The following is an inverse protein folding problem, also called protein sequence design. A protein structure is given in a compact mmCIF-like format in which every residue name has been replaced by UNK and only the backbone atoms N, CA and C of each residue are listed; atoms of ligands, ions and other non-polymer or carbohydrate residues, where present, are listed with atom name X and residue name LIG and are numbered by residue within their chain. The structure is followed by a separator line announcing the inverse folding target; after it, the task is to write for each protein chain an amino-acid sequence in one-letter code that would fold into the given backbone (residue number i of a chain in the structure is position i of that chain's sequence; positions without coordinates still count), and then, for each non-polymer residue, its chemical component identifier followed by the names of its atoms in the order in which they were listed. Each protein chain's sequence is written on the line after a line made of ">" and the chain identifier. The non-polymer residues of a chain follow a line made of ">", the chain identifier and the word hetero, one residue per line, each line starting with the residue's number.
data_IF_175148789984
#
_entry.id   IF_175148789984
#
_cell.length_a   1.000
_cell.length_b   1.000
_cell.length_c   1.000
_cell.angle_alpha   90.00
_cell.angle_beta   90.00
_cell.angle_gamma   90.00
#
_symmetry.space_group_name_H-M   'P 1'
#
loop_
_entity.id
_entity.type
_entity.pdbx_description
1 polymer ?
#
# COMPACT_ATOMS: atom_id res chain seq x y z
N UNK A 1 56.62 -60.94 -11.87
CA UNK A 1 57.58 -59.64 -11.59
C UNK A 1 56.12 -58.43 -11.60
N UNK A 2 54.94 -59.06 -10.72
CA UNK A 2 53.66 -58.31 -10.83
C UNK A 2 53.17 -57.98 -9.40
N UNK A 3 54.01 -58.61 -8.32
CA UNK A 3 53.43 -58.33 -6.97
C UNK A 3 53.73 -57.35 -6.55
N UNK A 4 55.11 -56.32 -6.72
CA UNK A 4 55.40 -55.12 -5.95
C UNK A 4 54.43 -54.27 -6.86
N UNK A 5 54.03 -53.77 -7.62
CA UNK A 5 53.33 -52.94 -8.62
C UNK A 5 51.71 -52.52 -8.06
N UNK A 6 51.18 -53.83 -8.03
CA UNK A 6 50.10 -54.08 -7.47
C UNK A 6 50.23 -53.69 -5.66
N UNK A 7 50.90 -54.04 -5.03
CA UNK A 7 51.13 -53.42 -3.68
C UNK A 7 51.39 -52.09 -3.48
N UNK A 8 51.95 -51.29 -4.36
CA UNK A 8 52.24 -49.58 -4.23
C UNK A 8 51.41 -48.98 -4.86
N UNK A 9 50.44 -49.66 -5.66
CA UNK A 9 49.44 -49.14 -6.17
C UNK A 9 47.68 -48.70 -5.03
N UNK A 10 48.13 -50.05 -4.62
CA UNK A 10 47.12 -50.06 -2.79
C UNK A 10 47.40 -49.20 -1.74
N UNK A 11 48.48 -49.02 -1.41
CA UNK A 11 49.34 -47.73 -0.90
C UNK A 11 48.99 -46.21 -0.88
N UNK A 12 49.44 -46.18 -2.52
CA UNK A 12 48.92 -44.87 -3.29
C UNK A 12 47.44 -43.91 -2.82
N UNK A 13 46.56 -45.25 -2.91
CA UNK A 13 45.17 -45.40 -3.23
C UNK A 13 44.85 -45.06 -1.65
N UNK A 14 44.95 -45.84 -0.89
CA UNK A 14 45.27 -45.72 0.67
C UNK A 14 45.74 -44.03 0.96
N UNK A 15 46.82 -43.77 0.89
CA UNK A 15 47.33 -42.20 1.19
C UNK A 15 46.45 -40.98 0.77
N UNK A 16 45.56 -41.62 -0.65
CA UNK A 16 44.70 -40.39 -0.81
C UNK A 16 43.23 -40.51 -0.73
N UNK A 17 42.81 -41.89 -0.44
CA UNK A 17 41.50 -41.92 1.14
C UNK A 17 42.16 -40.86 2.43
N UNK A 18 43.25 -41.07 2.71
CA UNK A 18 43.60 -40.81 4.04
C UNK A 18 43.61 -39.11 3.71
N UNK A 19 44.44 -38.68 2.89
CA UNK A 19 44.36 -37.16 2.70
C UNK A 19 42.47 -36.35 2.22
N UNK A 20 41.86 -37.34 1.76
CA UNK A 20 40.32 -36.56 1.22
C UNK A 20 39.63 -36.74 2.63
N UNK A 21 40.02 -37.85 3.64
CA UNK A 21 39.24 -37.85 5.13
C UNK A 21 39.63 -37.24 5.57
N UNK A 22 40.63 -36.71 5.57
CA UNK A 22 41.85 -35.85 6.99
C UNK A 22 40.70 -34.40 6.44
N UNK A 23 40.85 -33.72 4.92
CA UNK A 23 40.39 -32.69 4.33
C UNK A 23 38.81 -32.39 4.42
N UNK A 24 38.00 -33.19 4.65
CA UNK A 24 36.65 -33.52 5.13
C UNK A 24 36.74 -33.19 6.21
N UNK A 25 37.06 -34.13 6.86
CA UNK A 25 37.40 -33.77 9.10
C UNK A 25 37.83 -32.40 9.02
N UNK A 26 38.70 -31.65 8.29
CA UNK A 26 38.97 -30.32 8.95
C UNK A 26 38.22 -29.02 7.87
N UNK A 27 37.86 -29.19 6.85
CA UNK A 27 35.80 -28.48 6.39
C UNK A 27 35.07 -28.58 7.46
N UNK A 28 35.14 -30.09 8.30
CA UNK A 28 33.93 -30.24 9.02
C UNK A 28 34.35 -29.94 10.79
N UNK A 29 35.44 -30.17 11.27
CA UNK A 29 35.90 -29.45 12.38
C UNK A 29 36.53 -27.57 12.42
N UNK A 30 36.34 -26.95 13.23
CA UNK A 30 36.45 -25.72 13.24
C UNK A 30 37.78 -24.85 13.08
N UNK A 31 38.07 -25.97 11.87
CA UNK A 31 39.53 -25.19 11.51
C UNK A 31 39.43 -23.92 10.58
N UNK A 32 40.31 -22.97 10.00
CA UNK A 32 40.17 -21.80 9.21
C UNK A 32 38.98 -21.91 7.92
N UNK A 33 39.38 -23.18 7.13
CA UNK A 33 38.60 -23.55 6.03
C UNK A 33 37.40 -23.76 5.90
N UNK A 34 36.98 -24.79 7.42
CA UNK A 34 35.42 -24.91 7.61
C UNK A 34 34.85 -23.74 8.11
N UNK A 35 35.32 -22.79 8.79
CA UNK A 35 34.84 -21.84 9.68
C UNK A 35 34.68 -20.67 8.23
N UNK A 36 35.87 -20.52 7.49
CA UNK A 36 34.81 -19.78 6.14
C UNK A 36 34.15 -19.91 5.84
N UNK A 37 33.68 -21.40 5.14
CA UNK A 37 32.14 -21.65 4.51
C UNK A 37 31.39 -21.84 4.78
N UNK A 38 31.10 -21.95 6.48
CA UNK A 38 30.42 -21.68 7.66
C UNK A 38 29.90 -19.81 7.20
N UNK A 39 30.83 -19.29 7.62
CA UNK A 39 30.31 -17.87 7.55
C UNK A 39 29.73 -17.67 5.98
N UNK A 40 30.54 -17.82 4.97
CA UNK A 40 29.70 -17.80 3.64
C UNK A 40 28.16 -18.32 3.24
N UNK A 41 27.90 -19.54 3.95
CA UNK A 41 27.33 -19.76 4.00
C UNK A 41 25.70 -19.38 4.95
N UNK A 42 26.26 -18.79 6.09
CA UNK A 42 25.18 -18.03 6.86
C UNK A 42 25.33 -16.60 6.23
N UNK A 43 26.00 -15.87 5.07
CA UNK A 43 25.97 -14.69 4.67
C UNK A 43 24.85 -15.20 3.82
N UNK A 44 25.03 -16.30 2.88
CA UNK A 44 24.29 -16.31 1.80
C UNK A 44 22.52 -16.63 2.15
N UNK A 45 22.52 -17.58 3.43
CA UNK A 45 21.22 -17.67 3.75
C UNK A 45 20.71 -16.20 4.15
N UNK A 46 21.17 -15.64 5.02
CA UNK A 46 20.71 -14.47 5.52
C UNK A 46 20.35 -13.77 3.95
N UNK A 47 21.16 -13.63 3.13
CA UNK A 47 20.39 -12.77 2.20
C UNK A 47 19.62 -13.31 1.37
N UNK A 48 19.64 -14.40 1.49
CA UNK A 48 17.59 -15.22 0.49
C UNK A 48 17.16 -14.46 1.73
N UNK A 49 16.87 -14.70 2.96
CA UNK A 49 15.99 -14.35 3.87
C UNK A 49 15.43 -13.37 3.82
N UNK A 50 16.68 -12.36 3.46
CA UNK A 50 16.19 -10.23 3.38
C UNK A 50 15.39 -10.32 2.22
N UNK A 51 15.69 -11.35 1.23
CA UNK A 51 15.27 -10.64 -0.52
C UNK A 51 13.70 -11.66 -0.10
N UNK A 52 13.70 -12.38 0.38
CA UNK A 52 12.31 -13.40 0.52
C UNK A 52 11.44 -12.17 1.62
N UNK A 53 12.03 -11.76 2.74
CA UNK A 53 10.82 -10.40 2.98
C UNK A 53 11.05 -9.43 2.53
N UNK A 54 11.75 -8.59 1.96
CA UNK A 54 11.89 -7.87 0.84
C UNK A 54 10.46 -8.12 -0.09
N UNK A 55 10.50 -8.91 -0.83
CA UNK A 55 9.39 -9.36 -1.68
C UNK A 55 8.57 -9.75 -1.35
N UNK A 56 8.03 -10.19 -0.01
CA UNK A 56 6.64 -10.69 0.86
C UNK A 56 6.10 -8.82 1.71
N UNK A 57 7.28 -8.09 1.16
CA UNK A 57 6.61 -6.55 1.74
C UNK A 57 6.34 -5.86 0.70
N UNK A 58 6.92 -6.26 -0.64
CA UNK A 58 6.43 -5.39 -1.83
C UNK A 58 5.00 -6.22 -2.22
N UNK A 59 4.70 -7.55 -1.79
CA UNK A 59 3.43 -8.34 -2.76
C UNK A 59 2.25 -7.31 -1.76
N UNK A 60 2.52 -7.03 -0.23
CA UNK A 60 1.24 -6.86 0.56
C UNK A 60 1.40 -5.31 -0.10
N UNK A 61 2.51 -4.58 -0.36
CA UNK A 61 2.46 -3.10 -0.41
C UNK A 61 1.48 -2.91 -1.03
N UNK A 62 2.04 -3.83 -2.47
CA UNK A 62 1.34 -3.89 -3.58
C UNK A 62 -0.30 -4.14 -3.43
N UNK A 63 -0.56 -4.90 -2.84
CA UNK A 63 -2.01 -5.42 -2.64
C UNK A 63 -3.44 -4.31 -1.70
N UNK A 64 -1.98 -3.54 -0.71
CA UNK A 64 -2.74 -2.49 -0.12
C UNK A 64 -3.16 -1.17 -0.74
N UNK A 65 -1.87 -1.15 -1.50
CA UNK A 65 -2.02 0.10 -2.87
C UNK A 65 -3.16 0.34 -3.93
N UNK A 66 -3.07 -1.16 -4.22
CA UNK A 66 -4.18 -2.40 -4.77
C UNK A 66 -5.39 -1.91 -4.22
N UNK A 67 -6.01 -2.39 -2.96
CA UNK A 67 -7.09 -1.80 -2.41
C UNK A 67 -7.45 -0.75 -2.13
N UNK A 68 -6.77 0.43 -2.03
CA UNK A 68 -6.97 1.68 -1.54
C UNK A 68 -7.28 2.11 -2.72
N UNK A 69 -6.57 2.14 -4.07
CA UNK A 69 -6.91 2.52 -5.09
C UNK A 69 -7.97 2.48 -6.01
N UNK A 70 -8.86 0.65 -6.06
CA UNK A 70 -9.89 0.59 -5.90
C UNK A 70 -11.27 0.77 -5.25
N UNK A 71 -10.60 1.39 -3.46
CA UNK A 71 -11.62 1.97 -2.71
C UNK A 71 -12.00 3.49 -2.87
N UNK A 72 -10.71 4.10 -3.18
CA UNK A 72 -10.81 5.58 -3.80
C UNK A 72 -11.66 5.72 -4.99
N UNK A 73 -11.67 5.29 -6.31
CA UNK A 73 -13.14 5.54 -7.22
C UNK A 73 -14.35 5.35 -7.12
N UNK A 74 -14.65 4.22 -5.99
CA UNK A 74 -15.65 3.97 -5.50
C UNK A 74 -16.64 4.84 -4.77
N UNK A 75 -15.42 5.70 -3.57
CA UNK A 75 -16.08 6.42 -2.63
C UNK A 75 -16.00 7.90 -3.87
N UNK A 76 -15.30 8.53 -4.99
CA UNK A 76 -15.44 9.52 -5.68
C UNK A 76 -16.90 9.09 -6.41
N UNK A 77 -16.88 8.15 -6.61
CA UNK A 77 -18.45 7.86 -7.43
C UNK A 77 -19.38 7.98 -6.44
N UNK A 78 -19.36 7.47 -5.27
CA UNK A 78 -20.72 7.56 -4.32
C UNK A 78 -21.08 9.24 -4.04
N UNK A 79 -19.42 9.96 -3.98
CA UNK A 79 -19.64 11.38 -3.91
C UNK A 79 -20.38 12.11 -4.67
N UNK A 80 -19.94 11.48 -5.96
CA UNK A 80 -20.97 12.23 -7.34
C UNK A 80 -21.80 12.03 -7.11
N UNK A 81 -22.79 11.29 -6.92
CA UNK A 81 -24.09 10.20 -7.22
C UNK A 81 -24.47 10.90 -5.72
N UNK A 82 -24.09 11.15 -4.54
CA UNK A 82 -25.20 11.95 -3.35
C UNK A 82 -25.03 13.15 -3.93
N UNK A 83 -23.63 14.09 -4.85
CA UNK A 83 -24.21 15.54 -4.99
C UNK A 83 -25.30 15.66 -5.98
N UNK A 84 -25.17 15.04 -6.93
CA UNK A 84 -26.13 14.95 -7.72
C UNK A 84 -27.51 15.05 -7.49
N UNK A 85 -27.63 14.19 -6.91
CA UNK A 85 -28.94 13.83 -5.78
C UNK A 85 -29.31 15.36 -4.92
N UNK A 86 -28.64 15.52 -4.52
CA UNK A 86 -28.63 17.32 -3.50
C UNK A 86 -29.03 18.04 -4.52
N UNK A 87 -27.99 17.94 -5.77
CA UNK A 87 -28.67 18.69 -6.60
C UNK A 87 -30.27 19.37 -7.55
N UNK A 88 -30.44 17.68 -7.85
CA UNK A 88 -31.59 17.17 -7.37
C UNK A 88 -32.55 18.05 -6.96
N UNK A 89 -32.38 17.55 -5.71
CA UNK A 89 -33.55 18.03 -4.42
C UNK A 89 -33.48 19.61 -4.11
N UNK A 90 -32.55 20.06 -4.45
CA UNK A 90 -32.32 21.77 -4.66
C UNK A 90 -32.97 22.36 -5.87
N UNK A 91 -32.98 22.12 -6.64
CA UNK A 91 -33.74 22.30 -8.48
C UNK A 91 -35.37 22.00 -8.04
N UNK A 92 -35.67 20.78 -6.84
CA UNK A 92 -36.99 20.53 -6.88
C UNK A 92 -37.63 21.50 -6.06
N UNK A 93 -36.74 21.79 -5.07
CA UNK A 93 -37.32 22.40 -3.83
C UNK A 93 -37.51 24.63 -4.50
N UNK A 94 -36.59 24.75 -5.30
CA UNK A 94 -36.33 25.90 -5.97
C UNK A 94 -37.88 26.07 -6.90
N UNK A 95 -38.03 24.95 -7.72
CA UNK A 95 -39.25 24.98 -8.83
C UNK A 95 -40.55 24.60 -8.18
N UNK A 96 -40.87 23.98 -6.82
CA UNK A 96 -41.75 23.90 -5.87
C UNK A 96 -42.14 25.46 -5.28
N UNK A 97 -41.15 25.69 -4.61
CA UNK A 97 -41.54 27.19 -4.01
C UNK A 97 -41.23 28.61 -4.75
N UNK A 98 -40.82 28.45 -5.93
CA UNK A 98 -40.66 29.91 -6.77
C UNK A 98 -41.35 30.91 -7.23
N UNK A 99 -42.26 30.17 -7.23
CA UNK A 99 -43.92 31.08 -7.48
C UNK A 99 -44.36 31.92 -6.18
N UNK A 100 -44.85 30.81 -5.13
CA UNK A 100 -44.75 31.71 -4.22
C UNK A 100 -44.27 32.35 -3.69
N UNK A 101 -42.87 32.57 -3.31
CA UNK A 101 -42.33 33.48 -3.34
C UNK A 101 -41.78 34.41 -4.05
N UNK A 102 -42.29 34.19 -5.31
CA UNK A 102 -42.06 35.36 -6.32
C UNK A 102 -43.40 36.52 -5.87
N UNK A 103 -44.46 35.68 -5.56
CA UNK A 103 -45.79 36.09 -5.14
C UNK A 103 -46.35 36.90 -4.18
N UNK A 104 -45.45 36.38 -3.15
CA UNK A 104 -44.98 37.17 -2.12
C UNK A 104 -44.48 38.25 -1.70
N UNK A 105 -42.89 38.37 -2.65
CA UNK A 105 -42.65 39.19 -2.92
C UNK A 105 -43.03 40.43 -3.61
N UNK A 106 -43.76 40.37 -4.67
CA UNK A 106 -44.46 41.07 -5.66
C UNK A 106 -45.56 41.66 -4.57
N UNK A 107 -46.47 40.98 -4.27
CA UNK A 107 -47.15 41.63 -3.10
C UNK A 107 -46.93 42.50 -1.84
N UNK A 108 -45.99 42.15 -1.58
CA UNK A 108 -44.80 43.38 -0.79
C UNK A 108 -44.45 44.51 -1.26
N UNK A 109 -43.97 44.34 -2.27
CA UNK A 109 -43.73 45.85 -2.78
C UNK A 109 -44.89 46.39 -3.92
N UNK A 110 -45.56 45.68 -4.06
CA UNK A 110 -46.99 46.42 -4.84
C UNK A 110 -48.13 46.89 -3.66
N UNK A 111 -47.52 47.09 -2.31
CA UNK A 111 -48.57 47.23 -1.04
C UNK A 111 -48.15 48.78 -0.89
N UNK A 112 -48.38 49.48 -1.28
CA UNK A 112 -47.85 50.94 -0.78
C UNK A 112 -48.82 51.65 -0.02
N UNK A 113 -48.32 51.82 1.35
CA UNK A 113 -48.93 52.10 2.31
C UNK A 113 -48.31 53.55 2.93
N UNK A 114 -48.57 54.21 2.08
CA UNK A 114 -47.73 55.78 2.15
C UNK A 114 -48.34 56.34 3.89
N UNK A 115 -47.31 56.11 4.68
CA UNK A 115 -47.99 56.61 5.92
C UNK A 115 -47.23 58.07 6.11
N UNK A 116 -47.70 59.59 7.11
CA UNK A 116 -47.11 60.35 7.51
C UNK A 116 -46.86 60.10 8.59
N UNK A 117 -45.21 61.04 8.08
CA UNK A 117 -44.39 61.05 9.45
C UNK A 117 -45.24 61.17 10.74
N UNK A 118 -44.21 60.11 11.94
CA UNK A 118 -45.11 60.16 12.99
C UNK A 118 -45.26 61.98 13.51
N UNK A 119 -43.94 62.62 13.26
CA UNK A 119 -43.94 64.51 14.24
C UNK A 119 -44.54 64.92 13.25
N UNK A 120 -45.13 64.28 12.02
CA UNK A 120 -46.11 65.37 11.38
C UNK A 120 -46.82 66.32 12.13
N UNK A 121 -47.17 67.84 12.15
CA UNK A 121 -48.28 68.72 13.34
C UNK A 121 -48.61 69.38 11.81
N UNK A 122 -49.76 69.50 11.55
CA UNK A 122 -50.93 70.16 11.26
C UNK A 122 -51.07 71.71 11.61
N UNK A 123 -50.45 72.55 10.86
CA UNK A 123 -50.80 74.01 11.58
C UNK A 123 -51.34 74.79 11.02
N UNK A 124 -52.75 74.83 11.74
CA UNK A 124 -53.97 76.07 11.58
C UNK A 124 -53.17 77.15 10.91
#
# INVERSE_FOLDING_TARGET
>A
MTSQSQGIHQLLQAEKRAKDKLEEAKKKTGTASGKGKRLKQAKEEAMVEIDQYRMQRDKEFRLKQSKIMGSQNNLSDEIEEQTLGKIQELNGHYNKYMESVMNQLLSMVCDMKPEIHVNYRATN
#
